data_IF_147962030412
#
_entry.id   IF_147962030412
#
_cell.length_a   1.000
_cell.length_b   1.000
_cell.length_c   1.000
_cell.angle_alpha   90.00
_cell.angle_beta   90.00
_cell.angle_gamma   90.00
#
_symmetry.space_group_name_H-M   'P 1'
#
loop_
_entity.id
_entity.type
_entity.pdbx_description
1 polymer ?
#
# COMPACT_ATOMS: atom_id res chain seq x y z
N UNK A 1 -8.83 -0.67 -11.58
CA UNK A 1 -7.96 -1.07 -11.16
C UNK A 1 -7.51 0.59 -10.44
N UNK A 2 -6.98 0.50 -9.17
CA UNK A 2 -6.00 2.09 -8.58
C UNK A 2 -5.29 2.22 -9.02
N UNK A 3 -4.55 3.56 -9.25
CA UNK A 3 -3.75 3.91 -9.75
C UNK A 3 -3.29 5.15 -8.45
N UNK A 4 -1.84 5.29 -8.36
CA UNK A 4 -1.48 6.48 -8.15
C UNK A 4 -1.29 7.82 -9.30
N UNK A 5 -1.69 8.93 -8.51
CA UNK A 5 -1.38 9.99 -9.47
C UNK A 5 -0.94 11.22 -9.20
N UNK A 6 -0.37 11.80 -10.09
CA UNK A 6 0.75 12.82 -9.93
C UNK A 6 0.05 14.04 -8.55
N UNK A 7 0.77 14.71 -7.71
CA UNK A 7 0.43 15.84 -6.94
C UNK A 7 0.08 15.06 -5.76
N UNK A 8 -0.78 14.20 -5.61
CA UNK A 8 -0.91 13.33 -4.44
C UNK A 8 -0.26 12.42 -3.00
N UNK A 9 -0.53 12.82 -2.24
CA UNK A 9 -0.16 11.82 -1.43
C UNK A 9 -0.65 11.00 -0.68
N UNK A 10 0.24 9.89 -0.83
CA UNK A 10 -0.31 8.40 -0.02
C UNK A 10 0.36 7.93 0.90
N UNK A 11 -0.11 7.19 2.25
CA UNK A 11 0.56 6.34 3.02
C UNK A 11 -0.23 5.34 2.81
N UNK A 12 0.25 4.16 3.28
CA UNK A 12 0.37 2.73 3.31
C UNK A 12 -0.79 2.57 4.38
N UNK A 13 -2.02 1.66 4.36
CA UNK A 13 -2.04 1.13 5.18
C UNK A 13 -3.29 -0.19 5.33
N UNK A 14 -2.39 -0.94 6.57
CA UNK A 14 -2.91 -2.12 6.90
C UNK A 14 -4.07 -2.73 6.82
N UNK A 15 -5.08 -1.71 6.72
CA UNK A 15 -6.58 -1.71 6.87
C UNK A 15 -7.01 -2.47 5.38
N UNK A 16 -6.45 -1.36 4.42
CA UNK A 16 -6.89 -1.86 2.95
C UNK A 16 -5.47 -3.13 2.01
N UNK A 17 -4.82 -3.23 2.53
CA UNK A 17 -4.15 -4.15 2.39
C UNK A 17 -4.59 -5.32 2.93
N UNK A 18 -5.07 -5.31 4.12
CA UNK A 18 -5.56 -6.95 4.56
C UNK A 18 -7.30 -7.38 3.87
N UNK A 19 -7.50 -5.84 3.40
CA UNK A 19 -9.26 -6.22 2.67
C UNK A 19 -8.74 -6.90 1.18
N UNK A 20 -7.67 -6.14 0.74
CA UNK A 20 -7.15 -6.47 -0.72
C UNK A 20 -7.02 -8.52 -0.60
N UNK A 21 -5.93 -8.75 0.28
CA UNK A 21 -5.37 -9.92 -0.15
C UNK A 21 -6.59 -11.09 0.73
N UNK A 22 -8.13 -10.50 1.48
CA UNK A 22 -9.09 -10.95 1.95
C UNK A 22 -9.47 -11.54 0.34
N UNK A 23 -10.02 -10.47 -0.40
CA UNK A 23 -10.43 -10.53 -1.51
C UNK A 23 -9.75 -11.76 -2.71
N UNK A 24 -8.25 -11.48 -2.68
CA UNK A 24 -7.57 -12.31 -3.49
C UNK A 24 -7.43 -13.75 -3.07
N UNK A 25 -7.79 -14.19 -1.74
CA UNK A 25 -6.94 -15.12 -1.23
C UNK A 25 -5.81 -15.56 -0.95
N UNK A 26 -5.31 -14.34 -0.45
CA UNK A 26 -3.31 -14.27 0.01
C UNK A 26 -3.32 -14.65 1.48
N UNK A 27 -3.07 -15.65 1.45
CA UNK A 27 -2.81 -15.99 2.98
C UNK A 27 -1.63 -14.65 4.21
N UNK A 28 -1.89 -13.68 4.25
CA UNK A 28 -1.16 -12.20 4.87
C UNK A 28 -0.85 -12.23 6.01
N UNK A 29 -1.80 -13.41 7.28
CA UNK A 29 -1.24 -13.35 8.38
C UNK A 29 0.50 -13.88 8.87
N UNK A 30 1.39 -14.27 7.47
CA UNK A 30 2.89 -14.70 7.55
C UNK A 30 3.20 -13.51 7.38
N UNK A 31 2.60 -12.53 7.18
CA UNK A 31 3.78 -11.30 6.37
C UNK A 31 4.17 -10.25 7.66
N UNK A 32 4.95 -10.16 8.05
CA UNK A 32 5.23 -9.15 9.28
C UNK A 32 5.76 -7.97 9.03
N UNK A 33 6.16 -7.84 7.37
CA UNK A 33 6.48 -6.52 6.92
C UNK A 33 5.45 -5.07 6.69
N UNK A 34 4.28 -5.55 6.63
CA UNK A 34 2.99 -4.96 6.40
C UNK A 34 2.58 -4.10 7.22
N UNK A 35 3.01 -5.03 8.66
CA UNK A 35 2.50 -4.02 9.88
C UNK A 35 3.75 -2.74 10.06
N UNK A 36 5.00 -2.83 9.83
CA UNK A 36 5.73 -1.77 9.95
C UNK A 36 5.24 -1.08 8.95
N UNK A 37 5.04 -0.90 7.95
CA UNK A 37 4.63 0.34 6.75
C UNK A 37 3.38 0.74 7.39
N UNK A 38 2.73 0.42 8.25
CA UNK A 38 1.04 1.01 8.58
C UNK A 38 1.47 2.55 9.18
N UNK A 39 1.03 3.26 8.14
CA UNK A 39 0.85 4.99 8.36
C UNK A 39 1.57 5.79 7.56
N UNK A 40 3.08 5.16 6.92
CA UNK A 40 4.41 5.53 6.29
C UNK A 40 3.96 6.24 4.98
N UNK A 41 4.56 6.96 4.67
CA UNK A 41 4.13 8.32 3.00
C UNK A 41 4.95 7.04 2.72
N UNK A 42 4.44 7.10 1.12
CA UNK A 42 4.46 5.94 -0.05
C UNK A 42 4.98 6.60 -0.87
N UNK A 43 6.66 6.28 -1.42
CA UNK A 43 6.76 7.50 -2.25
C UNK A 43 7.10 6.12 -3.85
N UNK A 44 6.32 7.24 -4.57
CA UNK A 44 5.41 6.68 -5.47
C UNK A 44 6.24 6.94 -6.79
N UNK A 45 6.30 5.42 -7.52
CA UNK A 45 7.55 5.01 -7.79
C UNK A 45 6.84 5.34 -9.70
N UNK A 46 5.33 4.60 -9.84
CA UNK A 46 5.04 4.64 -10.83
C UNK A 46 3.67 5.01 -10.78
N UNK A 47 2.33 5.20 -11.79
CA UNK A 47 0.92 5.05 -11.57
C UNK A 47 0.38 3.46 -10.48
N UNK A 48 1.32 2.05 -11.39
CA UNK A 48 0.62 1.61 -10.85
C UNK A 48 1.71 0.81 -9.30
N UNK A 49 2.83 1.11 -8.74
CA UNK A 49 3.61 0.92 -8.05
C UNK A 49 4.52 1.89 -7.21
N UNK A 50 4.41 1.87 -5.69
CA UNK A 50 5.59 2.58 -5.03
C UNK A 50 6.24 1.78 -3.97
N UNK A 51 6.99 2.66 -3.35
CA UNK A 51 7.81 1.52 -2.45
C UNK A 51 7.51 2.66 -0.34
N UNK A 52 7.67 1.86 0.54
CA UNK A 52 7.57 2.15 1.53
C UNK A 52 9.12 1.28 2.26
N UNK A 53 10.18 2.22 2.07
CA UNK A 53 11.35 1.83 2.40
C UNK A 53 11.96 1.00 1.23
N UNK A 54 12.04 -0.47 1.66
CA UNK A 54 12.43 -1.74 0.93
C UNK A 54 10.82 -2.63 0.25
N UNK A 55 10.21 -2.27 0.64
CA UNK A 55 8.70 -3.03 0.60
C UNK A 55 8.52 -2.30 -0.69
N UNK A 56 7.72 -2.87 -1.39
CA UNK A 56 6.69 -2.85 -2.81
C UNK A 56 5.45 -2.71 -1.90
N UNK A 57 4.94 -1.39 -2.46
CA UNK A 57 3.52 -1.36 -2.38
C UNK A 57 2.22 -1.24 -3.65
N UNK A 58 1.24 -0.94 -3.48
CA UNK A 58 0.47 -1.39 -4.32
C UNK A 58 -0.48 -0.17 -4.21
N UNK A 59 -1.42 0.98 -4.96
CA UNK A 59 -1.96 1.75 -4.96
C UNK A 59 -3.38 1.43 -4.26
N UNK A 60 -3.69 0.08 -4.02
CA UNK A 60 -4.72 -0.16 -3.21
C UNK A 60 -5.01 -0.55 -2.18
N UNK A 61 -3.45 -0.71 -1.75
CA UNK A 61 -3.34 -0.46 -0.22
C UNK A 61 -3.24 0.55 0.57
N UNK A 62 -3.32 1.76 -0.01
CA UNK A 62 -2.88 3.21 0.63
C UNK A 62 -3.80 4.09 0.60
N UNK A 63 -3.79 5.06 1.24
CA UNK A 63 -4.88 6.09 1.48
C UNK A 63 -4.27 7.47 0.60
N UNK A 64 -4.90 8.34 0.24
CA UNK A 64 -4.49 9.55 0.05
C UNK A 64 -4.56 10.50 1.23
N UNK A 65 -3.96 11.25 1.26
CA UNK A 65 -3.41 12.83 2.66
C UNK A 65 -3.56 13.74 2.41
N UNK A 66 -4.20 14.78 2.25
CA UNK A 66 -4.45 15.70 2.36
C UNK A 66 -2.65 16.86 2.92
#
# INVERSE_FOLDING_TARGET
MRKFRPGLKYVFTTKNFKKDCKKIGLPYRQLNWYKLCNGIEVNVINPSHGMVGVCSVAPEWCKVVK
#
